data_IF_579833949970
#
_entry.id   IF_579833949970
#
_cell.length_a   1.000
_cell.length_b   1.000
_cell.length_c   1.000
_cell.angle_alpha   90.00
_cell.angle_beta   90.00
_cell.angle_gamma   90.00
#
_symmetry.space_group_name_H-M   'P 1'
#
loop_
_entity.id
_entity.type
_entity.pdbx_description
1 polymer ?
#
# COMPACT_ATOMS: atom_id res chain seq x y z
N UNK A 1 -20.64 -9.54 5.21
CA UNK A 1 -19.27 -9.23 5.94
C UNK A 1 -19.86 -9.93 7.85
N UNK A 2 -19.01 -10.52 7.89
CA UNK A 2 -19.25 -11.28 9.03
C UNK A 2 -18.64 -10.04 10.09
N UNK A 3 -19.48 -9.49 11.22
CA UNK A 3 -19.23 -8.23 12.15
C UNK A 3 -17.77 -8.71 13.20
N UNK A 4 -16.39 -8.39 12.57
CA UNK A 4 -15.81 -8.47 13.96
C UNK A 4 -15.33 -7.41 14.94
N UNK A 5 -16.32 -6.65 15.72
CA UNK A 5 -16.12 -6.20 16.46
C UNK A 5 -14.98 -5.07 17.52
N UNK A 6 -14.21 -6.19 17.31
CA UNK A 6 -12.90 -6.47 18.05
C UNK A 6 -11.47 -5.65 17.09
N UNK A 7 -12.11 -5.32 15.50
CA UNK A 7 -11.09 -5.37 14.56
C UNK A 7 -10.94 -4.09 14.38
N UNK A 8 -9.87 -3.14 14.65
CA UNK A 8 -9.41 -1.98 14.52
C UNK A 8 -8.54 -2.12 12.90
N UNK A 9 -8.98 -1.54 11.91
CA UNK A 9 -8.01 -1.27 11.25
C UNK A 9 -7.84 -0.22 10.73
N UNK A 10 -6.29 0.25 10.73
CA UNK A 10 -6.07 2.00 10.57
C UNK A 10 -5.06 1.81 8.90
N UNK A 11 -5.46 3.01 8.05
CA UNK A 11 -4.53 3.46 6.68
C UNK A 11 -4.04 4.80 6.70
N UNK A 12 -3.44 5.14 6.66
CA UNK A 12 -2.17 6.42 6.36
C UNK A 12 -1.94 6.29 5.56
N UNK A 13 -2.15 6.83 4.21
CA UNK A 13 -1.91 6.83 2.86
C UNK A 13 -1.22 8.27 2.70
N UNK A 14 -0.48 8.39 1.80
CA UNK A 14 0.27 9.76 1.43
C UNK A 14 -0.75 10.66 0.78
N UNK A 15 -0.79 12.08 0.87
CA UNK A 15 -2.18 12.94 0.16
C UNK A 15 -0.79 13.47 -0.86
N UNK A 16 -0.88 12.85 -2.31
CA UNK A 16 0.25 13.12 -3.02
C UNK A 16 -0.74 14.78 -3.45
N UNK A 17 0.61 15.40 -4.17
CA UNK A 17 0.05 16.43 -4.91
C UNK A 17 -0.80 15.95 -6.35
N UNK A 18 -1.47 16.71 -6.33
CA UNK A 18 -3.12 16.63 -7.84
C UNK A 18 -2.17 15.75 -9.14
N UNK A 19 -1.43 16.54 -9.30
CA UNK A 19 -0.99 15.62 -11.01
C UNK A 19 -0.32 14.45 -10.39
N UNK A 20 0.91 14.36 -9.26
CA UNK A 20 0.90 12.85 -9.32
C UNK A 20 -0.54 12.13 -8.78
N UNK A 21 -1.33 12.48 -8.07
CA UNK A 21 -2.61 11.72 -7.62
C UNK A 21 -3.42 11.40 -9.19
N UNK A 22 -3.42 12.21 -10.53
CA UNK A 22 -3.72 12.06 -11.86
C UNK A 22 -3.50 11.01 -12.48
N UNK A 23 -1.84 11.03 -11.95
CA UNK A 23 -1.04 10.16 -13.26
C UNK A 23 -1.55 8.54 -12.55
N UNK A 24 -1.98 8.71 -11.21
CA UNK A 24 -2.27 7.42 -10.59
C UNK A 24 -3.83 6.87 -10.40
N UNK A 25 -4.67 7.70 -11.27
CA UNK A 25 -6.29 7.89 -11.45
C UNK A 25 -6.83 8.39 -10.45
N UNK A 26 -6.65 9.01 -9.79
CA UNK A 26 -6.89 9.39 -8.01
C UNK A 26 -7.21 8.16 -6.56
N UNK A 27 -6.74 6.70 -7.18
CA UNK A 27 -6.82 6.17 -6.04
C UNK A 27 -6.66 6.26 -4.98
N UNK A 28 -6.40 7.49 -4.10
CA UNK A 28 -5.82 7.62 -2.36
C UNK A 28 -6.82 7.99 -2.25
N UNK A 29 -7.94 9.31 -3.26
CA UNK A 29 -9.10 9.88 -3.11
C UNK A 29 -10.12 8.75 -3.02
N UNK A 30 -10.39 7.94 -4.31
CA UNK A 30 -11.56 7.10 -4.50
C UNK A 30 -11.78 5.97 -3.11
N UNK A 31 -10.21 5.56 -2.76
CA UNK A 31 -9.85 4.94 -1.29
C UNK A 31 -11.26 5.50 -0.23
N UNK A 32 -10.70 6.63 0.43
CA UNK A 32 -11.09 7.68 1.14
C UNK A 32 -12.60 6.90 1.01
N UNK A 33 -13.27 7.64 0.14
CA UNK A 33 -14.59 7.35 -0.53
C UNK A 33 -15.29 5.88 -0.07
N UNK A 34 -14.40 5.17 -0.20
CA UNK A 34 -14.18 3.11 -0.33
C UNK A 34 -14.91 2.61 1.06
N UNK A 35 -13.48 3.27 1.82
CA UNK A 35 -13.99 3.17 3.38
C UNK A 35 -14.57 4.08 4.36
N UNK A 36 -15.35 4.71 3.69
CA UNK A 36 -16.08 5.84 4.70
C UNK A 36 -17.41 4.64 5.66
N UNK A 37 -17.47 3.86 5.14
CA UNK A 37 -18.58 2.94 6.27
C UNK A 37 -18.61 1.51 6.05
N UNK A 38 -16.80 0.98 6.60
CA UNK A 38 -16.18 0.10 6.45
C UNK A 38 -15.72 0.33 8.03
N UNK A 39 -15.22 -0.97 8.18
CA UNK A 39 -14.17 -1.20 9.52
C UNK A 39 -13.04 -0.86 9.62
N UNK A 40 -12.65 0.11 8.56
CA UNK A 40 -11.37 0.69 8.36
C UNK A 40 -11.18 2.12 8.84
N UNK A 41 -10.49 2.66 9.51
CA UNK A 41 -10.15 3.94 9.56
C UNK A 41 -9.09 4.80 8.73
N UNK A 42 -9.62 5.51 7.54
CA UNK A 42 -8.69 5.41 5.95
C UNK A 42 -8.37 7.03 6.64
N UNK A 43 -6.93 7.58 6.64
CA UNK A 43 -6.66 9.24 6.72
C UNK A 43 -5.99 8.99 5.50
N UNK A 44 -5.63 10.24 4.84
CA UNK A 44 -4.88 10.92 3.96
C UNK A 44 -3.90 12.08 4.84
N UNK A 45 -2.68 11.86 4.28
CA UNK A 45 -1.52 13.01 5.41
C UNK A 45 -0.64 13.44 4.40
N UNK A 46 -0.02 14.58 4.72
CA UNK A 46 1.04 14.62 4.22
C UNK A 46 1.76 15.94 4.83
N UNK A 47 3.15 16.29 4.64
CA UNK A 47 4.58 16.47 5.75
C UNK A 47 4.31 18.13 5.70
N UNK A 48 3.02 18.93 5.07
CA UNK A 48 3.66 19.94 4.60
C UNK A 48 4.83 20.93 3.97
N UNK A 49 5.66 19.99 3.38
CA UNK A 49 7.30 20.92 2.63
C UNK A 49 6.50 20.26 1.35
N UNK A 50 6.93 21.15 0.25
CA UNK A 50 6.34 21.26 -1.08
C UNK A 50 7.56 20.15 -1.11
N UNK A 51 7.25 18.99 -2.18
CA UNK A 51 7.40 17.45 -2.74
C UNK A 51 8.30 16.41 -1.44
N UNK A 52 7.70 16.73 -0.48
CA UNK A 52 8.05 15.67 0.66
C UNK A 52 6.63 14.96 0.14
N UNK A 53 7.46 13.50 0.71
CA UNK A 53 6.18 12.31 0.76
C UNK A 53 6.38 11.74 1.93
N UNK A 54 5.10 11.12 2.64
CA UNK A 54 5.55 9.65 3.49
C UNK A 54 5.65 8.73 2.40
N UNK A 55 6.60 8.45 2.39
CA UNK A 55 7.69 7.26 1.74
C UNK A 55 7.46 6.07 2.73
N UNK A 56 7.26 6.03 3.52
CA UNK A 56 7.50 4.36 4.34
C UNK A 56 6.03 3.49 4.13
N UNK A 57 6.15 2.29 4.09
CA UNK A 57 5.73 1.17 4.08
C UNK A 57 5.63 0.31 4.66
N UNK A 58 4.59 0.63 5.71
CA UNK A 58 4.77 -0.26 7.08
C UNK A 58 3.25 -1.32 7.21
N UNK A 59 3.35 -2.42 7.95
CA UNK A 59 2.25 -2.79 8.47
C UNK A 59 1.95 -3.30 9.78
N UNK A 60 1.75 -3.23 10.36
CA UNK A 60 2.14 -3.57 11.83
C UNK A 60 0.45 -4.23 12.40
N UNK A 61 0.45 -5.68 13.05
CA UNK A 61 -0.41 -6.12 13.09
C UNK A 61 -0.49 -6.62 14.65
N UNK A 62 -1.23 -6.48 15.76
CA UNK A 62 -1.16 -6.57 17.15
C UNK A 62 -0.57 -6.27 18.00
N UNK A 63 0.55 -5.29 17.14
CA UNK A 63 1.82 -4.95 17.97
C UNK A 63 2.33 -6.01 18.39
N UNK A 64 2.40 -7.04 17.94
CA UNK A 64 3.15 -8.22 17.79
C UNK A 64 4.01 -8.43 16.47
N UNK A 65 3.58 -7.88 14.87
CA UNK A 65 4.39 -8.47 14.06
C UNK A 65 4.45 -6.96 13.24
N UNK A 66 5.43 -6.75 12.71
CA UNK A 66 5.89 -5.39 11.52
C UNK A 66 6.35 -5.79 10.51
N UNK A 67 5.57 -5.80 9.09
CA UNK A 67 6.40 -5.53 8.30
C UNK A 67 6.60 -3.97 7.37
N UNK A 68 8.30 -4.18 7.02
CA UNK A 68 8.70 -3.02 6.51
C UNK A 68 9.36 -3.06 5.24
N UNK A 69 9.34 -2.33 4.48
CA UNK A 69 10.78 -2.36 3.25
C UNK A 69 10.11 -1.27 2.16
N UNK A 70 10.60 -1.57 0.67
CA UNK A 70 10.44 -1.17 -0.41
C UNK A 70 9.09 -1.08 -1.15
N UNK A 71 8.22 -2.26 -0.30
CA UNK A 71 7.35 -2.88 -1.57
C UNK A 71 5.82 -2.47 -0.56
N UNK A 72 4.98 -1.41 -1.30
CA UNK A 72 4.10 -0.66 -1.45
C UNK A 72 2.72 -2.39 -1.63
N UNK A 73 1.65 -1.86 -0.89
CA UNK A 73 0.31 -3.06 -0.97
C UNK A 73 -0.24 -2.45 -2.43
N UNK A 74 0.49 -2.14 -3.66
CA UNK A 74 -0.35 -2.53 -4.79
C UNK A 74 -0.15 -3.54 -5.70
N UNK A 75 -1.12 -3.10 -6.98
CA UNK A 75 -1.41 -3.87 -8.21
C UNK A 75 0.20 -4.27 -9.05
N UNK A 76 0.98 -3.72 -9.11
CA UNK A 76 2.09 -3.65 -9.84
C UNK A 76 3.45 -3.95 -8.95
N UNK A 77 2.83 -4.65 -7.54
CA UNK A 77 4.38 -4.78 -6.88
C UNK A 77 5.23 -6.50 -6.38
N UNK A 78 3.87 -7.30 -7.31
CA UNK A 78 4.63 -8.62 -7.05
C UNK A 78 5.15 -9.35 -8.12
N UNK A 79 6.30 -10.24 -8.04
CA UNK A 79 6.86 -10.55 -8.62
C UNK A 79 7.61 -11.63 -7.50
N UNK A 80 8.66 -12.98 -8.58
CA UNK A 80 9.33 -13.91 -8.55
C UNK A 80 11.01 -13.68 -8.40
N UNK A 81 11.59 -14.48 -7.90
CA UNK A 81 13.13 -14.22 -7.88
C UNK A 81 13.27 -14.24 -9.22
N UNK A 82 12.83 -15.35 -10.15
CA UNK A 82 13.87 -15.15 -11.28
C UNK A 82 12.98 -14.02 -12.40
N UNK A 83 11.98 -13.21 -11.98
CA UNK A 83 12.24 -11.85 -12.79
C UNK A 83 11.94 -12.15 -13.99
N UNK A 84 11.27 -13.11 -14.32
CA UNK A 84 10.54 -13.74 -15.52
C UNK A 84 9.95 -12.58 -16.84
N UNK A 85 10.24 -12.14 -17.91
CA UNK A 85 9.70 -11.49 -18.63
C UNK A 85 8.48 -11.72 -19.19
N UNK A 86 7.29 -10.56 -19.30
CA UNK A 86 6.23 -11.15 -19.79
C UNK A 86 5.12 -12.14 -18.80
N UNK A 87 5.66 -12.51 -17.39
CA UNK A 87 5.08 -13.36 -16.56
C UNK A 87 3.55 -13.06 -16.26
N UNK A 88 2.69 -13.76 -16.48
CA UNK A 88 1.36 -13.42 -16.65
C UNK A 88 0.47 -12.90 -15.17
N UNK A 89 1.33 -13.51 -14.36
CA UNK A 89 0.72 -13.26 -12.87
C UNK A 89 1.32 -11.93 -12.24
N UNK A 90 2.09 -11.34 -12.84
CA UNK A 90 1.84 -9.88 -12.85
C UNK A 90 1.04 -9.00 -13.65
N UNK A 91 0.05 -9.44 -14.32
CA UNK A 91 -0.89 -9.05 -15.27
C UNK A 91 -2.38 -8.18 -13.88
N UNK A 92 -1.96 -6.59 -13.87
CA UNK A 92 -2.70 -5.77 -13.75
C UNK A 92 -4.13 -5.69 -13.70
N UNK A 93 -5.07 -5.03 -12.88
CA UNK A 93 -6.44 -5.36 -13.26
C UNK A 93 -6.84 -4.40 -14.88
N UNK A 94 -6.14 -4.00 -15.47
CA UNK A 94 -5.79 -2.90 -16.60
C UNK A 94 -5.71 -3.85 -17.71
N UNK A 95 -4.99 -4.95 -17.48
CA UNK A 95 -4.77 -6.31 -18.61
C UNK A 95 -3.68 -5.78 -18.36
N UNK A 96 -2.41 -5.34 -18.43
CA UNK A 96 -1.31 -4.74 -18.53
C UNK A 96 -0.08 -5.74 -17.94
N UNK A 97 1.00 -6.41 -18.18
CA UNK A 97 1.99 -7.28 -17.61
C UNK A 97 2.71 -6.20 -17.46
N UNK A 98 3.34 -5.38 -16.46
CA UNK A 98 4.52 -4.33 -16.45
C UNK A 98 5.83 -5.41 -16.14
N UNK A 99 7.13 -4.42 -16.07
CA UNK A 99 8.09 -4.70 -16.27
C UNK A 99 8.85 -5.52 -14.86
N UNK A 100 9.63 -6.55 -14.76
CA UNK A 100 9.98 -7.31 -13.65
C UNK A 100 10.33 -6.27 -12.24
N UNK A 101 10.39 -6.87 -11.27
CA UNK A 101 10.89 -5.44 -10.34
C UNK A 101 10.93 -6.55 -9.00
N UNK A 102 12.51 -6.07 -8.65
CA UNK A 102 13.08 -6.54 -7.79
C UNK A 102 13.09 -5.56 -6.27
N UNK A 103 12.40 -6.05 -5.24
CA UNK A 103 11.98 -5.30 -3.66
C UNK A 103 12.63 -6.86 -3.14
N UNK A 104 12.26 -5.24 -1.50
CA UNK A 104 12.88 -6.32 -0.59
C UNK A 104 11.81 -6.01 0.85
N UNK A 105 11.26 -6.70 1.16
CA UNK A 105 10.83 -6.53 2.59
C UNK A 105 11.30 -7.60 3.60
N UNK A 106 11.15 -7.07 5.01
CA UNK A 106 11.51 -7.57 6.26
C UNK A 106 10.52 -7.91 6.93
N UNK A 107 11.03 -8.81 8.08
CA UNK A 107 9.31 -8.83 9.14
C UNK A 107 10.21 -8.72 10.16
N UNK A 108 9.51 -8.30 11.44
CA UNK A 108 10.12 -8.03 12.85
C UNK A 108 8.85 -8.69 13.59
N UNK A 109 9.27 -9.38 14.75
CA UNK A 109 8.51 -9.71 15.71
C UNK A 109 9.14 -9.11 17.26
N UNK A 110 8.42 -9.42 18.54
CA UNK A 110 9.30 -9.06 20.11
C UNK A 110 8.99 -7.13 19.82
N UNK A 111 9.65 -6.84 20.58
CA UNK A 111 10.08 -5.49 20.99
C UNK A 111 10.68 -4.69 19.91
N UNK A 112 10.84 -5.06 18.60
CA UNK A 112 11.07 -4.65 17.44
C UNK A 112 9.88 -4.08 16.19
N UNK A 113 8.78 -4.52 16.57
CA UNK A 113 7.62 -4.76 15.64
C UNK A 113 6.15 -3.47 16.57
#
# INVERSE_FOLDING_TARGET
MRQKPDLDVRLLIWRSPLLIAASQGFYPHKAQRWFRRRIVEFRLDGPGILGACHHQKVVVIDNQIAFCGGGDISTDRWDTEEHFSGDPRRCEPTGVIPAPRHEVMCVMDGPAA
#
